data_IF_298966849912
#
_entry.id   IF_298966849912
#
_cell.length_a   1.000
_cell.length_b   1.000
_cell.length_c   1.000
_cell.angle_alpha   90.00
_cell.angle_beta   90.00
_cell.angle_gamma   90.00
#
_symmetry.space_group_name_H-M   'P 1'
#
loop_
_entity.id
_entity.type
_entity.pdbx_description
1 polymer ?
#
# COMPACT_ATOMS: atom_id res chain seq x y z
N UNK A 1 61.73 36.19 69.94
CA UNK A 1 60.18 36.57 69.56
C UNK A 1 59.94 36.25 68.13
N UNK A 2 59.38 35.38 68.29
CA UNK A 2 58.40 34.43 66.87
C UNK A 2 57.65 35.55 65.69
N UNK A 3 58.02 34.90 64.54
CA UNK A 3 56.77 34.61 63.93
C UNK A 3 57.32 33.63 62.66
N UNK A 4 57.08 32.61 62.09
CA UNK A 4 56.73 32.16 60.99
C UNK A 4 55.10 32.26 60.57
N UNK A 5 54.60 32.12 60.11
CA UNK A 5 54.60 32.19 57.96
C UNK A 5 53.58 32.77 57.31
N UNK A 6 53.25 33.48 56.45
CA UNK A 6 52.15 33.55 55.88
C UNK A 6 51.87 32.68 54.57
N UNK A 7 51.88 31.47 54.75
CA UNK A 7 50.99 30.51 53.26
C UNK A 7 49.72 31.43 53.22
N UNK A 8 50.46 31.74 51.43
CA UNK A 8 48.81 31.84 50.56
C UNK A 8 48.21 30.53 50.96
N UNK A 9 47.21 30.35 51.10
CA UNK A 9 46.24 29.15 50.53
C UNK A 9 45.99 29.15 48.86
N UNK A 10 46.57 27.66 48.62
CA UNK A 10 46.80 27.47 47.60
C UNK A 10 45.24 26.83 47.48
N UNK A 11 44.17 27.92 46.55
CA UNK A 11 42.67 27.51 46.08
C UNK A 11 42.97 26.64 45.64
N UNK A 12 43.13 25.25 45.47
CA UNK A 12 43.10 24.31 45.15
C UNK A 12 42.01 23.76 44.84
N UNK A 13 40.78 24.92 44.03
CA UNK A 13 39.53 23.87 43.04
C UNK A 13 40.07 23.33 42.42
N UNK A 14 40.32 21.98 42.96
CA UNK A 14 39.84 20.79 41.51
C UNK A 14 38.82 21.12 40.84
N UNK A 15 39.26 20.98 39.44
CA UNK A 15 37.95 20.82 38.35
C UNK A 15 37.09 20.33 38.81
N UNK A 16 35.69 20.56 38.67
CA UNK A 16 34.66 19.24 39.09
C UNK A 16 34.80 18.20 37.88
N UNK A 17 35.55 17.00 38.50
CA UNK A 17 35.21 15.97 37.53
C UNK A 17 33.89 15.51 36.19
N UNK A 18 34.25 15.97 34.83
CA UNK A 18 33.15 15.60 33.88
C UNK A 18 32.64 14.46 33.99
N UNK A 19 31.05 14.85 34.14
CA UNK A 19 29.89 14.41 34.48
C UNK A 19 30.04 13.06 32.81
N UNK A 20 30.25 11.64 33.34
CA UNK A 20 29.61 11.08 32.22
C UNK A 20 28.58 10.75 31.40
N UNK A 21 28.58 11.38 30.00
CA UNK A 21 27.96 11.22 29.10
C UNK A 21 27.59 9.16 28.92
N UNK A 22 27.90 8.87 29.64
CA UNK A 22 27.75 7.07 28.77
C UNK A 22 26.25 6.51 29.36
N UNK A 23 26.10 6.75 30.76
CA UNK A 23 24.63 6.05 31.03
C UNK A 23 23.38 7.13 30.26
N UNK A 24 23.53 8.44 29.78
CA UNK A 24 22.09 8.87 28.65
C UNK A 24 22.33 8.28 27.88
N UNK A 25 23.27 7.83 26.98
CA UNK A 25 23.77 7.44 25.86
C UNK A 25 22.82 5.99 25.63
N UNK A 26 23.09 5.39 26.93
CA UNK A 26 22.26 3.56 26.59
C UNK A 26 21.43 3.80 27.07
N UNK A 27 20.15 4.75 27.98
CA UNK A 27 19.09 4.90 27.80
C UNK A 27 18.51 5.43 26.62
N UNK A 28 19.02 6.15 26.18
CA UNK A 28 18.47 6.98 24.83
C UNK A 28 18.82 5.91 23.57
N UNK A 29 19.19 4.90 23.62
CA UNK A 29 19.56 3.73 22.18
C UNK A 29 18.81 2.35 22.96
N UNK A 30 18.36 2.16 24.22
CA UNK A 30 18.03 1.01 24.80
C UNK A 30 16.32 0.96 24.45
N UNK A 31 16.25 1.96 25.31
CA UNK A 31 14.87 2.21 25.66
C UNK A 31 14.09 3.77 24.97
N UNK A 32 14.71 4.43 24.34
CA UNK A 32 13.50 5.62 23.37
C UNK A 32 13.44 5.22 21.98
N UNK A 33 14.35 4.16 21.44
CA UNK A 33 13.68 3.56 19.90
C UNK A 33 12.85 2.84 20.08
N UNK A 34 12.28 2.24 20.89
CA UNK A 34 11.48 0.93 20.96
C UNK A 34 10.12 2.17 22.07
N UNK A 35 10.41 2.45 22.94
CA UNK A 35 8.87 3.85 22.88
C UNK A 35 8.50 4.61 22.61
N UNK A 36 9.25 5.70 21.72
CA UNK A 36 9.11 6.41 20.54
C UNK A 36 8.37 5.31 19.57
N UNK A 37 9.05 4.52 18.74
CA UNK A 37 8.80 3.49 18.07
C UNK A 37 7.27 3.21 18.03
N UNK A 38 6.68 2.80 19.48
CA UNK A 38 5.77 2.13 19.57
C UNK A 38 4.76 3.12 19.73
N UNK A 39 4.68 4.43 19.80
CA UNK A 39 4.08 5.89 20.21
C UNK A 39 3.95 6.23 18.75
N UNK A 40 4.14 6.02 17.82
CA UNK A 40 4.64 6.02 16.60
C UNK A 40 3.89 5.35 15.77
N UNK A 41 4.00 3.92 16.32
CA UNK A 41 2.83 2.94 15.64
C UNK A 41 1.45 3.35 16.41
N UNK A 42 1.57 3.68 17.03
CA UNK A 42 0.11 4.07 17.23
C UNK A 42 -0.44 5.12 16.90
N UNK A 43 0.22 5.84 16.80
CA UNK A 43 -0.14 7.49 15.74
C UNK A 43 -0.27 6.93 14.32
N UNK A 44 0.37 5.90 13.98
CA UNK A 44 0.45 5.38 12.33
C UNK A 44 -0.73 4.63 12.09
N UNK A 45 -1.48 3.60 13.65
CA UNK A 45 -2.08 3.26 13.06
C UNK A 45 -3.64 4.02 12.73
N UNK A 46 -3.52 5.12 13.59
CA UNK A 46 -4.56 6.48 13.38
C UNK A 46 -4.72 6.76 11.83
N UNK A 47 -3.14 6.94 11.25
CA UNK A 47 -3.67 7.58 10.21
C UNK A 47 -3.85 6.69 9.08
N UNK A 48 -3.14 5.32 9.30
CA UNK A 48 -3.72 4.40 8.34
C UNK A 48 -5.62 4.22 8.56
N UNK A 49 -6.11 4.56 9.83
CA UNK A 49 -7.52 5.07 9.57
C UNK A 49 -7.89 5.83 9.29
N UNK A 50 -7.06 7.19 9.14
CA UNK A 50 -7.57 8.52 8.37
C UNK A 50 -7.25 8.59 7.08
N UNK A 51 -6.61 7.63 6.38
CA UNK A 51 -6.33 6.98 5.18
C UNK A 51 -7.90 5.93 4.09
N UNK A 52 -8.55 5.31 5.33
CA UNK A 52 -9.28 4.32 5.01
C UNK A 52 -10.64 5.31 4.71
N UNK A 53 -10.74 6.08 5.56
CA UNK A 53 -12.23 7.30 5.74
C UNK A 53 -12.10 8.87 5.01
N UNK A 54 -10.47 8.61 4.09
CA UNK A 54 -10.39 10.08 3.26
C UNK A 54 -9.64 10.79 4.20
N UNK A 55 -9.70 10.98 5.85
CA UNK A 55 -9.90 11.99 6.37
C UNK A 55 -7.68 12.21 6.51
N UNK A 56 -7.73 13.03 5.98
CA UNK A 56 -5.90 13.57 5.79
C UNK A 56 -5.78 14.28 7.65
N UNK A 57 -6.47 15.15 8.30
CA UNK A 57 -6.06 15.28 9.54
C UNK A 57 -5.30 14.48 10.50
N UNK A 58 -5.34 13.04 10.08
CA UNK A 58 -4.78 11.77 11.25
C UNK A 58 -3.35 12.04 10.85
N UNK A 59 -3.13 12.31 9.30
CA UNK A 59 -1.97 12.26 8.42
C UNK A 59 -0.78 13.29 8.56
N UNK A 60 -1.46 14.45 8.98
CA UNK A 60 -0.90 15.65 9.37
C UNK A 60 -0.40 15.26 10.55
N UNK A 61 -1.37 14.48 11.72
CA UNK A 61 -0.47 14.57 13.23
C UNK A 61 0.07 13.50 13.60
N UNK A 62 -0.09 12.48 12.30
CA UNK A 62 1.18 11.50 12.28
C UNK A 62 2.73 12.78 11.96
N UNK A 63 2.73 13.04 10.80
CA UNK A 63 3.49 13.97 10.41
C UNK A 63 4.60 14.71 11.85
N UNK A 64 3.56 15.72 12.17
CA UNK A 64 3.67 16.41 12.86
C UNK A 64 4.26 15.41 14.06
N UNK A 65 3.51 14.65 15.00
CA UNK A 65 3.89 13.51 15.95
C UNK A 65 5.22 13.33 15.86
N UNK A 66 5.56 12.55 14.79
CA UNK A 66 7.09 12.42 14.32
C UNK A 66 8.09 13.21 14.16
N UNK A 67 7.34 14.69 13.65
CA UNK A 67 8.57 15.78 13.98
C UNK A 67 8.95 15.82 15.38
N UNK A 68 7.87 16.15 16.27
CA UNK A 68 8.01 16.52 17.70
C UNK A 68 8.72 15.04 18.60
N UNK A 69 8.52 13.92 18.30
CA UNK A 69 9.10 12.51 18.85
C UNK A 69 10.92 12.69 18.49
N UNK A 70 10.28 12.45 17.49
CA UNK A 70 12.43 12.45 16.46
C UNK A 70 13.01 13.89 16.43
N UNK A 71 12.13 14.62 16.19
CA UNK A 71 13.08 15.99 16.65
C UNK A 71 13.66 16.78 18.17
N UNK A 72 12.17 16.30 18.75
CA UNK A 72 12.42 16.71 20.21
C UNK A 72 13.54 15.75 21.21
N UNK A 73 13.31 14.82 20.63
CA UNK A 73 14.43 13.79 21.64
C UNK A 73 16.37 14.24 20.81
N UNK A 74 15.85 14.30 19.53
CA UNK A 74 17.57 14.75 18.94
C UNK A 74 17.83 16.16 19.95
N UNK A 75 16.88 17.31 19.98
CA UNK A 75 16.88 18.09 20.64
C UNK A 75 17.52 18.27 21.93
N UNK A 76 16.75 17.59 22.73
CA UNK A 76 16.83 16.84 24.39
C UNK A 76 18.24 16.57 25.08
N UNK A 77 18.10 15.47 23.55
CA UNK A 77 19.58 14.51 23.95
C UNK A 77 20.90 15.54 23.64
N UNK A 78 20.91 16.16 22.40
CA UNK A 78 21.89 17.39 22.31
C UNK A 78 22.45 18.01 23.28
N UNK A 79 21.15 18.95 23.81
CA UNK A 79 21.02 19.63 24.69
C UNK A 79 21.59 18.67 26.15
N UNK A 80 21.45 17.73 26.36
CA UNK A 80 21.99 16.82 27.70
C UNK A 80 23.81 16.39 27.29
N UNK A 81 24.15 16.07 26.14
CA UNK A 81 25.16 16.14 25.86
C UNK A 81 26.49 17.20 25.71
N UNK A 82 25.99 18.51 25.21
CA UNK A 82 26.61 19.71 25.39
C UNK A 82 26.38 19.88 27.10
N UNK A 83 25.56 20.32 27.77
CA UNK A 83 25.82 19.93 29.26
C UNK A 83 26.37 18.98 29.92
N UNK A 84 26.95 17.76 29.46
CA UNK A 84 28.22 17.26 29.85
C UNK A 84 29.85 17.37 29.38
N UNK A 85 30.18 18.35 28.19
CA UNK A 85 31.20 18.59 27.85
C UNK A 85 31.64 17.31 27.02
N UNK A 86 30.99 16.84 26.02
CA UNK A 86 31.01 15.81 25.08
C UNK A 86 32.00 16.50 23.98
N UNK A 87 33.02 15.86 23.63
CA UNK A 87 33.84 17.24 22.39
C UNK A 87 33.24 17.22 21.09
N UNK A 88 32.00 16.18 21.00
CA UNK A 88 30.86 16.06 19.79
C UNK A 88 29.39 15.92 19.62
N UNK A 89 28.87 16.67 20.71
CA UNK A 89 27.69 16.48 21.03
C UNK A 89 25.88 15.98 19.90
N UNK A 90 26.88 16.96 18.71
CA UNK A 90 25.77 16.17 17.49
C UNK A 90 25.61 15.19 16.87
N UNK A 91 27.06 14.85 17.23
CA UNK A 91 27.09 13.20 16.54
C UNK A 91 26.06 11.96 16.90
N UNK A 92 25.86 11.65 17.84
CA UNK A 92 25.06 10.89 18.54
C UNK A 92 24.09 10.86 18.35
N UNK A 93 23.13 11.64 18.28
CA UNK A 93 21.71 11.99 18.21
C UNK A 93 21.38 12.23 17.00
N UNK A 94 22.44 12.81 16.08
CA UNK A 94 21.81 12.35 14.03
C UNK A 94 21.72 11.03 13.87
N UNK A 95 22.85 10.10 14.86
CA UNK A 95 22.95 8.67 14.56
C UNK A 95 21.39 7.91 14.69
N UNK A 96 20.79 8.69 15.66
CA UNK A 96 20.18 8.15 16.73
C UNK A 96 18.50 8.64 15.52
N UNK A 97 18.28 9.63 15.58
CA UNK A 97 17.25 10.21 14.80
C UNK A 97 17.11 9.87 12.90
N UNK A 98 18.47 9.28 12.65
CA UNK A 98 18.73 8.84 11.29
C UNK A 98 18.27 7.66 11.11
N UNK A 99 18.57 6.72 12.57
CA UNK A 99 18.03 5.45 12.36
C UNK A 99 16.02 5.44 12.81
N UNK A 100 16.20 6.20 13.39
CA UNK A 100 14.47 6.35 13.85
C UNK A 100 13.78 6.59 12.08
N UNK A 101 14.29 7.52 11.63
CA UNK A 101 13.83 7.93 10.34
C UNK A 101 13.73 6.84 9.41
N UNK A 102 14.59 6.00 9.72
CA UNK A 102 15.26 4.89 8.47
C UNK A 102 13.72 3.58 8.97
N UNK A 103 13.68 3.51 10.23
CA UNK A 103 12.81 2.57 10.63
C UNK A 103 11.37 2.76 10.44
N UNK A 104 10.78 4.02 10.35
CA UNK A 104 9.59 4.31 9.77
C UNK A 104 9.40 4.38 8.06
N UNK A 105 10.62 4.88 7.63
CA UNK A 105 10.50 4.74 6.13
C UNK A 105 10.49 3.25 5.88
N UNK A 106 11.11 1.99 6.21
CA UNK A 106 10.95 0.75 6.35
C UNK A 106 9.92 0.10 6.56
N UNK A 107 8.95 0.53 8.05
CA UNK A 107 7.52 0.16 8.51
C UNK A 107 6.40 0.57 7.02
N UNK A 108 6.62 1.68 6.28
CA UNK A 108 5.87 2.27 5.51
C UNK A 108 5.90 1.78 4.29
N UNK A 109 7.25 1.40 3.66
CA UNK A 109 7.81 0.77 2.47
C UNK A 109 7.44 0.04 1.51
N UNK A 110 6.99 -1.13 2.70
CA UNK A 110 6.33 -2.22 1.94
C UNK A 110 4.60 -2.38 1.63
N UNK A 111 4.29 -1.00 2.05
CA UNK A 111 2.98 -0.71 2.14
C UNK A 111 2.43 -0.08 1.08
N UNK A 112 3.92 0.86 0.54
CA UNK A 112 3.50 1.48 -0.50
C UNK A 112 3.59 0.94 -2.14
N UNK A 113 4.83 -0.25 -1.96
CA UNK A 113 5.14 -1.39 -2.82
C UNK A 113 4.00 -2.81 -2.44
N UNK A 114 2.63 -2.93 -1.99
CA UNK A 114 1.86 -3.75 -1.88
C UNK A 114 2.43 -4.78 -1.57
N UNK A 115 3.38 -5.31 -0.98
CA UNK A 115 3.90 -6.28 -0.54
C UNK A 115 3.71 -6.68 0.69
N UNK A 116 3.20 -8.47 1.24
CA UNK A 116 2.52 -8.77 2.16
C UNK A 116 3.90 -8.71 3.59
N UNK A 117 4.20 -7.74 3.54
CA UNK A 117 5.47 -7.67 4.58
C UNK A 117 5.73 -6.84 5.64
N UNK A 118 4.92 -7.05 6.70
CA UNK A 118 4.59 -7.00 8.00
C UNK A 118 5.98 -6.13 8.82
N UNK A 119 6.58 -4.96 9.00
CA UNK A 119 8.07 -4.75 9.76
C UNK A 119 7.41 -3.72 10.98
N UNK A 120 7.38 -4.39 11.88
CA UNK A 120 6.71 -2.87 13.42
C UNK A 120 7.84 -2.19 13.38
N UNK A 121 7.48 -0.97 13.35
CA UNK A 121 8.16 0.47 13.47
C UNK A 121 9.18 0.30 14.88
N UNK A 122 8.46 -0.31 16.10
CA UNK A 122 9.48 -0.65 17.09
C UNK A 122 10.70 -1.57 17.31
N UNK A 123 10.18 -2.59 16.34
CA UNK A 123 11.69 -2.90 16.17
C UNK A 123 12.55 -2.49 15.06
N UNK A 124 12.23 -2.01 13.55
CA UNK A 124 12.55 -1.30 13.05
C UNK A 124 13.64 -0.34 13.69
N UNK A 125 13.17 0.50 14.43
CA UNK A 125 13.72 1.96 14.52
C UNK A 125 14.73 1.27 15.85
N UNK A 126 14.48 0.42 16.69
CA UNK A 126 15.27 -0.53 17.49
C UNK A 126 16.51 -1.09 17.02
N UNK A 127 16.50 -1.87 15.76
CA UNK A 127 17.25 -2.54 14.96
C UNK A 127 18.38 -1.73 14.27
N UNK A 128 17.56 -0.51 13.73
CA UNK A 128 18.59 0.89 13.45
C UNK A 128 19.48 1.19 14.06
N UNK A 129 18.82 1.93 15.13
CA UNK A 129 19.59 2.28 16.39
C UNK A 129 20.82 1.55 17.05
N UNK A 130 20.46 0.34 17.05
CA UNK A 130 21.47 -0.30 17.62
C UNK A 130 22.60 -0.41 16.47
N UNK A 131 21.86 -0.91 15.43
CA UNK A 131 23.19 -1.05 14.55
C UNK A 131 24.06 0.18 14.42
N UNK A 132 23.56 1.35 14.19
CA UNK A 132 23.79 2.62 14.10
C UNK A 132 24.69 3.12 15.50
N UNK A 133 24.18 2.73 16.28
CA UNK A 133 25.30 3.21 18.02
C UNK A 133 26.30 1.68 17.97
N UNK A 134 26.21 0.55 17.51
CA UNK A 134 27.43 -0.47 17.31
C UNK A 134 28.41 0.01 16.68
N UNK A 135 28.45 0.57 15.24
CA UNK A 135 29.30 0.86 14.34
C UNK A 135 29.46 2.32 14.55
N UNK A 136 28.50 2.93 15.82
CA UNK A 136 29.56 4.39 15.86
C UNK A 136 30.46 4.06 17.35
N UNK A 137 30.61 3.30 18.23
CA UNK A 137 31.37 2.90 19.58
C UNK A 137 32.41 1.62 18.40
N UNK A 138 32.45 1.68 17.42
CA UNK A 138 33.69 0.88 16.58
C UNK A 138 34.29 1.89 16.41
N UNK A 139 34.26 3.19 15.73
CA UNK A 139 34.58 4.38 14.98
C UNK A 139 35.60 4.75 15.83
N UNK A 140 36.50 5.64 15.10
CA UNK A 140 37.94 6.52 15.76
C UNK A 140 36.94 7.64 15.69
N UNK A 141 37.50 8.52 16.67
CA UNK A 141 36.76 9.58 17.59
C UNK A 141 36.85 10.87 16.42
N UNK A 142 37.47 10.63 15.19
CA UNK A 142 37.63 11.65 14.00
C UNK A 142 36.83 11.38 12.73
N UNK A 143 36.11 10.14 12.99
CA UNK A 143 35.85 9.50 11.51
C UNK A 143 34.36 8.91 12.18
N UNK A 144 33.45 8.56 13.44
CA UNK A 144 32.86 7.84 13.56
C UNK A 144 31.49 8.06 12.80
N UNK A 145 31.12 8.81 13.08
CA UNK A 145 29.89 9.58 12.02
C UNK A 145 29.37 8.64 10.91
N UNK A 146 30.24 9.04 9.77
CA UNK A 146 30.32 8.74 8.24
C UNK A 146 29.40 6.93 8.40
N UNK A 147 30.59 5.72 9.05
CA UNK A 147 30.66 4.50 9.02
C UNK A 147 29.37 4.21 9.34
N UNK A 148 28.88 4.90 10.64
CA UNK A 148 27.69 4.73 11.37
C UNK A 148 26.51 4.76 10.46
N UNK A 149 26.41 6.06 9.45
CA UNK A 149 25.16 6.65 9.12
C UNK A 149 25.11 5.35 7.49
N UNK A 150 26.55 5.46 7.05
CA UNK A 150 26.83 4.34 5.56
C UNK A 150 26.29 3.09 6.65
N UNK A 151 26.22 2.67 7.79
CA UNK A 151 25.85 1.35 8.15
C UNK A 151 24.15 0.84 8.27
N UNK A 152 23.40 2.40 8.78
CA UNK A 152 22.32 2.53 8.61
C UNK A 152 21.59 2.43 7.27
N UNK A 153 22.13 3.27 6.40
CA UNK A 153 21.59 3.53 4.99
C UNK A 153 21.76 2.08 4.11
N UNK A 154 23.26 1.90 4.46
CA UNK A 154 22.96 0.13 4.10
C UNK A 154 22.57 -0.79 3.87
N UNK A 155 22.24 -1.04 4.99
CA UNK A 155 21.06 -1.40 5.82
C UNK A 155 19.31 -1.45 5.12
N UNK A 156 18.95 -0.22 5.41
CA UNK A 156 18.06 0.33 4.55
C UNK A 156 17.58 0.04 3.22
N UNK A 157 19.06 0.18 2.35
CA UNK A 157 19.10 -0.05 1.14
C UNK A 157 18.84 -1.44 0.89
N UNK A 158 19.58 -2.41 1.41
CA UNK A 158 19.28 -3.91 1.19
C UNK A 158 17.86 -4.23 1.43
N UNK A 159 17.37 -3.68 2.74
CA UNK A 159 16.21 -4.68 2.63
C UNK A 159 15.27 -3.71 1.57
N UNK A 160 15.11 -2.71 1.37
CA UNK A 160 14.86 -2.19 0.22
C UNK A 160 14.70 -3.42 -0.89
N UNK A 161 16.11 -3.33 -1.48
CA UNK A 161 16.31 -4.45 -2.42
C UNK A 161 15.73 -5.58 -2.71
N UNK A 162 15.61 -6.52 -1.13
CA UNK A 162 14.89 -7.25 -0.85
C UNK A 162 13.67 -7.45 -1.14
N UNK A 163 12.67 -6.36 -0.62
CA UNK A 163 11.31 -6.25 -0.61
C UNK A 163 11.28 -6.17 -1.92
N UNK A 164 11.68 -5.33 -2.98
CA UNK A 164 11.70 -4.92 -3.95
C UNK A 164 11.89 -6.45 -5.18
N UNK A 165 12.48 -7.36 -4.49
CA UNK A 165 13.03 -8.56 -5.47
C UNK A 165 11.47 -9.38 -4.93
N UNK A 166 11.24 -9.35 -3.77
CA UNK A 166 9.96 -10.05 -3.53
C UNK A 166 8.70 -9.57 -4.32
N UNK A 167 8.79 -8.34 -4.13
CA UNK A 167 7.25 -7.51 -5.02
C UNK A 167 7.57 -7.91 -6.72
N UNK A 168 8.77 -7.93 -7.18
CA UNK A 168 9.10 -8.33 -8.81
C UNK A 168 8.49 -10.12 -8.84
N UNK A 169 9.17 -10.98 -8.05
CA UNK A 169 9.13 -12.65 -8.11
C UNK A 169 7.41 -12.92 -7.98
N UNK A 170 6.51 -12.02 -6.88
CA UNK A 170 4.97 -12.30 -6.71
C UNK A 170 4.51 -11.77 -8.28
N UNK A 171 4.93 -10.40 -8.83
CA UNK A 171 4.18 -9.89 -9.60
C UNK A 171 4.52 -10.98 -11.24
N UNK A 172 5.80 -11.52 -11.34
CA UNK A 172 6.13 -13.00 -12.11
C UNK A 172 5.53 -13.98 -12.11
N UNK A 173 5.39 -14.48 -10.71
CA UNK A 173 4.24 -15.78 -10.24
C UNK A 173 2.73 -15.57 -10.67
N UNK A 174 2.33 -14.30 -10.58
CA UNK A 174 0.84 -14.31 -10.68
C UNK A 174 0.86 -14.25 -12.35
N UNK A 175 1.92 -13.59 -13.01
CA UNK A 175 1.71 -13.12 -14.49
C UNK A 175 1.76 -14.87 -14.73
N UNK A 176 2.34 -15.27 -14.57
CA UNK A 176 2.50 -16.89 -15.15
C UNK A 176 1.48 -17.95 -14.40
N UNK A 177 0.97 -17.92 -13.38
CA UNK A 177 -0.33 -18.09 -13.03
C UNK A 177 -1.55 -17.35 -13.71
N UNK A 178 -1.89 -16.59 -14.25
CA UNK A 178 -2.49 -16.00 -14.87
C UNK A 178 -2.91 -16.26 -16.44
N UNK A 179 -1.60 -16.48 -17.03
CA UNK A 179 -1.39 -17.21 -18.19
C UNK A 179 -1.43 -18.60 -18.54
N UNK A 180 -1.06 -19.11 -17.59
CA UNK A 180 -1.50 -20.57 -17.18
C UNK A 180 -2.97 -20.43 -16.91
N UNK A 181 -3.78 -19.73 -16.22
CA UNK A 181 -4.97 -20.12 -16.24
C UNK A 181 -5.62 -19.69 -17.02
N UNK A 182 -5.33 -18.69 -18.36
CA UNK A 182 -6.00 -18.37 -19.27
C UNK A 182 -5.84 -19.77 -20.36
N UNK A 183 -4.44 -19.90 -20.21
CA UNK A 183 -4.19 -20.89 -21.43
C UNK A 183 -5.33 -22.56 -20.85
N UNK A 184 -5.25 -22.80 -19.96
CA UNK A 184 -6.11 -23.93 -19.16
C UNK A 184 -7.78 -23.45 -19.14
N UNK A 185 -8.02 -22.78 -19.45
CA UNK A 185 -9.50 -22.58 -19.35
C UNK A 185 -10.14 -23.32 -19.99
N UNK A 186 -11.19 -23.43 -19.48
CA UNK A 186 -11.76 -24.96 -20.02
C UNK A 186 -13.08 -24.31 -21.20
N UNK A 187 -13.19 -22.87 -21.10
CA UNK A 187 -14.66 -22.67 -21.97
C UNK A 187 -13.71 -21.17 -23.10
N UNK A 188 -14.63 -20.67 -23.65
CA UNK A 188 -14.03 -19.46 -24.42
C UNK A 188 -14.49 -18.20 -23.66
N UNK A 189 -12.93 -17.22 -23.20
CA UNK A 189 -13.41 -16.14 -22.70
C UNK A 189 -14.19 -15.03 -23.95
N UNK A 190 -14.59 -14.22 -23.29
CA UNK A 190 -15.61 -13.27 -23.72
C UNK A 190 -14.77 -12.05 -23.86
N UNK A 191 -14.62 -11.24 -24.90
CA UNK A 191 -14.12 -9.98 -25.18
C UNK A 191 -14.61 -8.76 -25.97
N UNK A 192 -14.78 -7.71 -25.36
CA UNK A 192 -15.34 -6.74 -25.27
C UNK A 192 -15.02 -6.02 -26.91
N UNK A 193 -15.60 -5.87 -28.50
CA UNK A 193 -15.14 -5.66 -29.20
C UNK A 193 -15.51 -4.17 -29.82
N UNK A 194 -15.22 -3.08 -28.81
CA UNK A 194 -16.30 -2.12 -28.80
C UNK A 194 -15.15 -0.86 -29.09
N UNK A 195 -14.61 -0.38 -29.88
CA UNK A 195 -13.80 1.17 -30.08
C UNK A 195 -13.81 1.80 -28.63
N UNK A 196 -12.87 2.22 -28.51
CA UNK A 196 -12.35 3.46 -26.93
C UNK A 196 -12.82 2.84 -25.82
N UNK A 197 -12.78 1.47 -25.57
CA UNK A 197 -12.50 0.71 -24.51
C UNK A 197 -11.23 0.19 -24.58
N UNK A 198 -10.56 0.21 -23.81
CA UNK A 198 -9.14 -0.51 -23.45
C UNK A 198 -9.27 -1.91 -22.50
N UNK A 199 -8.73 -3.04 -22.21
CA UNK A 199 -8.66 -3.79 -21.45
C UNK A 199 -7.81 -3.41 -20.37
N UNK A 200 -7.87 -3.33 -18.59
CA UNK A 200 -6.83 -2.65 -18.06
C UNK A 200 -6.30 -3.67 -16.81
N UNK A 201 -7.99 -4.83 -16.61
CA UNK A 201 -7.28 -5.96 -15.96
C UNK A 201 -7.83 -7.51 -16.27
N UNK A 202 -7.34 -8.01 -15.84
CA UNK A 202 -7.88 -9.66 -15.99
C UNK A 202 -7.32 -10.37 -15.38
N UNK A 203 -8.72 -11.63 -15.03
CA UNK A 203 -8.57 -12.70 -14.22
C UNK A 203 -8.98 -13.58 -14.29
N UNK A 204 -8.74 -14.65 -14.24
CA UNK A 204 -9.36 -16.36 -14.60
C UNK A 204 -8.78 -17.07 -13.65
N UNK A 205 -9.80 -18.24 -13.52
CA UNK A 205 -9.52 -19.25 -12.71
C UNK A 205 -10.61 -20.20 -12.82
N UNK A 206 -9.62 -21.39 -13.23
CA UNK A 206 -10.23 -22.53 -13.93
C UNK A 206 -10.88 -22.95 -12.66
N UNK A 207 -10.57 -23.17 -11.44
CA UNK A 207 -11.29 -23.96 -10.43
C UNK A 207 -12.87 -23.45 -10.08
N UNK A 208 -12.88 -21.93 -10.59
CA UNK A 208 -14.11 -21.35 -10.50
C UNK A 208 -15.07 -21.16 -11.93
N UNK A 209 -14.15 -21.80 -13.02
CA UNK A 209 -15.03 -21.68 -14.19
C UNK A 209 -15.60 -20.38 -14.56
N UNK A 210 -14.45 -19.42 -14.06
CA UNK A 210 -14.67 -18.23 -14.28
C UNK A 210 -13.72 -17.13 -15.13
N UNK A 211 -13.43 -16.83 -15.92
CA UNK A 211 -12.68 -15.28 -16.74
C UNK A 211 -13.35 -14.24 -16.78
N UNK A 212 -13.16 -12.79 -16.22
CA UNK A 212 -13.11 -11.50 -16.19
C UNK A 212 -11.81 -10.73 -16.49
N UNK A 213 -12.34 -9.95 -17.61
CA UNK A 213 -11.66 -8.84 -18.28
C UNK A 213 -12.19 -7.22 -17.87
N UNK A 214 -11.51 -6.18 -16.76
CA UNK A 214 -11.82 -5.06 -16.70
C UNK A 214 -11.03 -4.03 -17.76
N UNK A 215 -12.35 -3.31 -17.97
CA UNK A 215 -12.20 -1.96 -19.66
C UNK A 215 -12.22 -1.08 -18.75
N UNK A 216 -11.62 0.28 -18.98
CA UNK A 216 -11.59 1.60 -18.96
C UNK A 216 -11.76 2.11 -20.61
N UNK A 217 -12.57 3.57 -20.68
CA UNK A 217 -12.12 4.33 -21.83
C UNK A 217 -10.98 4.98 -22.22
N UNK A 218 -11.00 4.94 -22.93
CA UNK A 218 -9.35 4.99 -23.88
C UNK A 218 -8.63 6.51 -23.41
N UNK A 219 -9.91 7.24 -24.05
CA UNK A 219 -9.66 8.90 -23.78
C UNK A 219 -11.01 9.63 -23.11
N UNK A 220 -11.29 9.23 -21.41
CA UNK A 220 -11.94 9.26 -20.64
C UNK A 220 -12.79 10.94 -20.31
N UNK A 221 -13.48 11.55 -21.18
CA UNK A 221 -14.73 12.59 -20.75
C UNK A 221 -14.54 13.06 -19.40
N UNK A 222 -14.36 14.27 -18.61
CA UNK A 222 -14.17 14.34 -17.25
C UNK A 222 -15.27 14.04 -16.63
N UNK A 223 -16.74 13.38 -17.74
CA UNK A 223 -17.83 13.35 -17.27
C UNK A 223 -17.68 11.30 -16.85
N UNK A 224 -16.64 10.93 -17.70
CA UNK A 224 -16.97 8.73 -17.44
C UNK A 224 -15.21 8.83 -16.40
N UNK A 225 -14.65 9.67 -16.30
CA UNK A 225 -13.32 9.74 -15.52
C UNK A 225 -13.73 8.86 -14.27
N UNK A 226 -13.59 7.51 -14.35
CA UNK A 226 -13.21 6.61 -13.68
C UNK A 226 -14.58 5.49 -13.27
N UNK A 227 -14.82 6.01 -14.34
CA UNK A 227 -16.67 4.78 -14.50
C UNK A 227 -15.09 3.13 -15.15
N UNK A 228 -15.70 2.10 -15.24
CA UNK A 228 -15.44 1.19 -15.29
C UNK A 228 -16.46 -0.24 -16.08
N UNK A 229 -15.79 -0.76 -16.62
CA UNK A 229 -16.62 -1.86 -17.08
C UNK A 229 -16.36 -3.41 -16.99
N UNK A 230 -16.71 -4.34 -16.30
CA UNK A 230 -16.29 -5.44 -16.31
C UNK A 230 -17.25 -6.76 -16.78
N UNK A 231 -16.21 -7.56 -18.04
CA UNK A 231 -16.84 -8.67 -18.75
C UNK A 231 -16.28 -9.59 -17.89
N UNK A 232 -17.16 -10.39 -17.68
CA UNK A 232 -16.97 -12.01 -16.99
C UNK A 232 -17.72 -12.97 -17.79
N UNK A 233 -17.28 -13.86 -18.20
CA UNK A 233 -17.08 -15.23 -19.18
C UNK A 233 -17.27 -16.21 -17.63
N UNK A 234 -17.95 -17.01 -17.99
CA UNK A 234 -18.94 -18.22 -17.44
C UNK A 234 -19.50 -19.41 -18.17
N UNK A 235 -19.62 -20.47 -17.62
CA UNK A 235 -20.35 -21.90 -18.42
C UNK A 235 -21.70 -22.20 -17.77
N UNK A 236 -22.36 -22.42 -18.77
CA UNK A 236 -23.48 -22.45 -18.64
C UNK A 236 -23.93 -23.44 -17.71
N UNK A 237 -23.14 -24.51 -17.91
CA UNK A 237 -23.15 -25.76 -16.81
C UNK A 237 -22.90 -25.70 -15.32
N UNK A 238 -21.82 -24.96 -15.16
CA UNK A 238 -20.87 -24.43 -13.89
C UNK A 238 -22.04 -23.78 -12.94
N UNK A 239 -23.16 -23.24 -13.82
CA UNK A 239 -23.88 -22.21 -13.32
C UNK A 239 -24.92 -22.60 -11.85
N UNK A 240 -25.30 -23.80 -12.00
CA UNK A 240 -26.12 -24.78 -11.83
C UNK A 240 -25.43 -25.29 -9.82
N UNK A 241 -23.69 -25.32 -10.06
CA UNK A 241 -23.38 -25.44 -8.56
C UNK A 241 -23.04 -24.33 -8.44
N UNK A 242 -22.41 -23.25 -8.87
CA UNK A 242 -21.81 -22.16 -7.93
C UNK A 242 -22.97 -21.16 -7.01
N UNK A 243 -24.52 -21.68 -7.39
CA UNK A 243 -25.48 -20.77 -6.81
C UNK A 243 -26.08 -19.45 -7.33
N UNK A 244 -25.76 -19.23 -8.68
CA UNK A 244 -26.01 -17.93 -9.42
C UNK A 244 -27.33 -18.08 -9.92
N UNK A 245 -28.35 -17.04 -9.76
CA UNK A 245 -29.70 -17.03 -10.26
C UNK A 245 -29.61 -16.58 -11.70
N UNK A 246 -29.95 -17.20 -12.65
CA UNK A 246 -30.15 -16.74 -14.06
C UNK A 246 -30.56 -15.32 -13.88
N UNK A 247 -30.17 -14.25 -15.04
CA UNK A 247 -30.84 -13.04 -14.95
C UNK A 247 -32.10 -12.78 -15.34
N UNK A 248 -32.45 -13.11 -16.05
CA UNK A 248 -33.91 -13.57 -16.35
C UNK A 248 -34.95 -13.38 -14.84
N UNK A 249 -34.65 -14.71 -14.26
CA UNK A 249 -35.28 -15.06 -13.69
C UNK A 249 -35.00 -14.18 -11.92
N UNK A 250 -34.17 -13.12 -12.01
CA UNK A 250 -34.03 -11.94 -11.05
C UNK A 250 -35.14 -10.72 -11.44
N UNK A 251 -35.51 -11.00 -12.85
CA UNK A 251 -36.78 -9.70 -13.44
C UNK A 251 -37.49 -10.11 -13.10
N UNK A 252 -38.34 -8.47 -13.04
CA UNK A 252 -39.75 -8.91 -11.95
C UNK A 252 -40.69 -9.91 -13.32
N UNK A 253 -40.80 -9.75 -14.49
CA UNK A 253 -41.32 -10.83 -15.59
C UNK A 253 -41.63 -12.43 -15.06
N UNK A 254 -40.41 -13.11 -14.76
CA UNK A 254 -40.12 -14.20 -13.64
C UNK A 254 -40.16 -14.35 -12.71
N UNK A 255 -40.61 -13.32 -11.83
CA UNK A 255 -40.83 -13.46 -10.16
C UNK A 255 -39.82 -13.15 -9.39
N UNK A 256 -38.56 -12.71 -10.50
CA UNK A 256 -37.69 -11.54 -9.30
C UNK A 256 -38.13 -10.44 -9.33
N UNK A 257 -37.01 -9.49 -8.46
CA UNK A 257 -37.47 -8.44 -8.33
C UNK A 257 -36.62 -7.04 -8.70
N UNK A 258 -36.10 -7.46 -9.69
CA UNK A 258 -35.45 -6.38 -10.59
C UNK A 258 -36.01 -6.14 -11.89
N UNK A 259 -36.26 -4.68 -12.19
CA UNK A 259 -36.34 -3.97 -13.55
C UNK A 259 -35.51 -4.71 -14.33
N UNK A 260 -36.07 -5.18 -15.70
CA UNK A 260 -35.06 -5.55 -16.73
C UNK A 260 -35.83 -5.50 -18.12
N UNK A 261 -34.99 -5.19 -18.95
CA UNK A 261 -35.18 -5.04 -20.08
C UNK A 261 -34.55 -5.79 -21.09
N UNK A 262 -35.67 -6.95 -21.95
CA UNK A 262 -34.87 -8.20 -22.98
C UNK A 262 -35.01 -7.76 -24.37
N UNK A 263 -34.01 -7.77 -24.93
CA UNK A 263 -33.36 -7.21 -26.36
C UNK A 263 -33.04 -9.03 -27.19
N UNK A 264 -33.62 -9.64 -27.55
CA UNK A 264 -33.51 -10.57 -28.18
C UNK A 264 -32.83 -11.93 -27.56
N UNK A 265 -31.61 -12.13 -27.41
CA UNK A 265 -30.60 -13.01 -26.60
C UNK A 265 -29.59 -11.58 -25.50
N UNK A 266 -30.18 -10.53 -25.29
CA UNK A 266 -29.91 -9.73 -24.01
C UNK A 266 -30.47 -9.07 -23.60
N UNK A 267 -30.17 -9.45 -22.06
CA UNK A 267 -30.84 -8.84 -20.75
C UNK A 267 -30.12 -8.07 -20.20
N UNK A 268 -30.52 -7.01 -20.15
CA UNK A 268 -30.26 -5.97 -19.06
C UNK A 268 -31.46 -5.63 -17.69
N UNK A 269 -30.38 -6.06 -16.76
CA UNK A 269 -31.19 -5.93 -14.89
C UNK A 269 -30.49 -4.60 -14.53
N UNK A 270 -31.56 -3.66 -14.07
CA UNK A 270 -31.30 -2.58 -13.32
C UNK A 270 -30.75 -3.77 -11.81
N UNK A 271 -29.43 -3.38 -11.49
CA UNK A 271 -28.81 -3.81 -10.20
C UNK A 271 -29.16 -2.64 -9.21
N UNK A 272 -29.36 -1.35 -9.66
CA UNK A 272 -29.66 -0.32 -8.20
C UNK A 272 -30.35 -0.81 -7.57
N UNK A 273 -29.55 -0.51 -5.89
CA UNK A 273 -30.35 -0.80 -4.85
C UNK A 273 -29.69 0.11 -3.95
N UNK A 274 -30.24 1.19 -3.10
CA UNK A 274 -30.22 2.06 -1.92
C UNK A 274 -28.61 3.04 -2.19
N UNK A 275 -27.62 2.53 -2.74
CA UNK A 275 -26.04 3.28 -2.30
C UNK A 275 -25.77 3.27 -4.17
N UNK A 276 -25.86 3.12 -5.31
CA UNK A 276 -25.31 3.19 -6.38
C UNK A 276 -26.06 2.81 -7.49
N UNK A 277 -26.03 4.00 -8.72
CA UNK A 277 -26.78 3.36 -10.21
C UNK A 277 -25.48 2.30 -10.91
N UNK A 278 -26.36 1.03 -10.72
CA UNK A 278 -25.43 -0.22 -11.74
C UNK A 278 -26.29 -1.03 -12.26
N UNK A 279 -25.81 -1.51 -13.57
CA UNK A 279 -26.64 -2.40 -14.57
C UNK A 279 -25.60 -3.17 -14.98
N UNK A 280 -26.38 -4.78 -14.72
CA UNK A 280 -25.85 -5.85 -15.40
C UNK A 280 -26.50 -6.03 -16.84
N UNK A 281 -25.71 -6.31 -17.84
CA UNK A 281 -26.06 -6.70 -19.46
C UNK A 281 -25.59 -8.12 -19.37
N UNK A 282 -26.27 -9.46 -20.03
CA UNK A 282 -26.20 -10.61 -19.82
C UNK A 282 -26.71 -10.96 -21.17
N UNK A 283 -25.38 -11.62 -21.83
CA UNK A 283 -25.34 -12.35 -23.45
C UNK A 283 -24.78 -13.82 -23.47
N UNK A 284 -25.66 -14.52 -24.20
CA UNK A 284 -24.72 -16.19 -24.53
C UNK A 284 -24.07 -15.69 -25.93
N UNK A 285 -23.08 -15.81 -25.68
CA UNK A 285 -21.63 -15.08 -26.83
C UNK A 285 -21.42 -16.74 -27.59
N UNK A 286 -21.19 -17.89 -26.66
CA UNK A 286 -21.07 -18.97 -27.81
C UNK A 286 -21.90 -20.26 -26.56
N UNK A 287 -22.09 -20.97 -27.94
CA UNK A 287 -22.97 -22.32 -27.21
C UNK A 287 -22.87 -22.72 -25.73
N UNK A 288 -23.46 -22.72 -24.96
CA UNK A 288 -23.57 -23.10 -23.47
C UNK A 288 -22.48 -22.08 -23.04
N UNK A 289 -22.13 -20.94 -23.25
CA UNK A 289 -21.11 -20.07 -22.14
C UNK A 289 -22.07 -18.85 -22.20
N UNK A 290 -21.92 -17.76 -21.12
CA UNK A 290 -22.62 -16.62 -21.19
C UNK A 290 -21.73 -15.50 -20.57
N UNK A 291 -21.70 -14.78 -20.94
CA UNK A 291 -20.96 -13.30 -20.52
C UNK A 291 -21.84 -12.47 -20.37
N UNK A 292 -21.49 -11.92 -18.85
CA UNK A 292 -22.18 -10.89 -17.95
C UNK A 292 -21.36 -9.74 -17.82
N UNK A 293 -21.34 -8.57 -18.33
CA UNK A 293 -21.01 -7.36 -18.44
C UNK A 293 -21.62 -6.61 -17.52
N UNK A 294 -20.80 -5.77 -16.33
CA UNK A 294 -20.93 -5.25 -15.36
C UNK A 294 -20.45 -3.48 -15.52
N UNK A 295 -21.24 -2.91 -15.19
CA UNK A 295 -20.79 -1.27 -14.99
C UNK A 295 -20.38 -1.20 -13.11
N UNK A 296 -19.30 -0.59 -13.10
CA UNK A 296 -18.76 0.29 -12.06
C UNK A 296 -18.37 1.76 -11.99
N UNK A 297 -19.30 2.13 -10.83
CA UNK A 297 -19.05 3.85 -10.64
C UNK A 297 -18.40 3.92 -9.99
N UNK A 298 -17.52 5.31 -10.16
CA UNK A 298 -16.66 6.00 -8.98
C UNK A 298 -17.49 6.16 -7.70
N UNK A 299 -17.07 6.16 -6.98
CA UNK A 299 -17.85 6.80 -5.26
C UNK A 299 -16.67 7.98 -4.83
N UNK A 300 -17.39 8.32 -4.19
CA UNK A 300 -17.42 9.74 -3.22
C UNK A 300 -16.94 9.10 -1.63
N UNK A 301 -16.52 9.70 -0.62
CA UNK A 301 -15.68 10.13 -0.02
C UNK A 301 -17.10 8.71 1.49
N UNK A 302 -18.26 8.98 0.90
CA UNK A 302 -19.48 8.55 1.34
C UNK A 302 -20.20 7.29 0.61
N UNK A 303 -19.44 6.40 -0.07
CA UNK A 303 -19.93 5.54 -0.87
C UNK A 303 -20.94 6.19 -2.09
N UNK A 304 -21.22 7.60 -1.65
CA UNK A 304 -22.25 7.80 -3.29
C UNK A 304 -21.60 7.98 -4.33
N UNK A 305 -22.02 7.98 -5.69
CA UNK A 305 -21.68 7.90 -6.67
C UNK A 305 -21.33 9.39 -7.00
N UNK A 306 -19.89 9.22 -7.58
CA UNK A 306 -18.84 10.63 -7.34
C UNK A 306 -19.60 10.66 -9.21
N UNK A 307 -19.78 10.47 -9.84
CA UNK A 307 -20.92 11.38 -11.27
C UNK A 307 -21.94 11.00 -11.39
N UNK A 308 -23.26 11.38 -12.23
CA UNK A 308 -24.01 10.75 -12.52
C UNK A 308 -24.09 9.64 -13.79
N UNK A 309 -24.84 8.56 -13.58
CA UNK A 309 -24.25 7.51 -14.24
C UNK A 309 -24.29 8.17 -16.19
N UNK A 310 -23.26 7.59 -16.44
CA UNK A 310 -22.57 8.14 -17.98
C UNK A 310 -23.98 7.54 -19.23
N UNK A 311 -24.53 8.30 -20.45
CA UNK A 311 -25.61 7.86 -21.15
C UNK A 311 -24.88 6.59 -22.09
N UNK A 312 -24.77 5.49 -21.87
CA UNK A 312 -24.11 4.07 -22.32
C UNK A 312 -25.06 3.49 -22.38
N UNK A 313 -25.42 2.43 -23.92
CA UNK A 313 -26.26 1.83 -24.21
C UNK A 313 -25.78 0.33 -23.80
N UNK A 314 -25.98 -0.23 -22.23
CA UNK A 314 -25.73 -1.40 -22.12
C UNK A 314 -26.03 -2.88 -23.17
N UNK A 315 -27.31 -2.17 -23.86
CA UNK A 315 -27.47 -3.15 -25.01
C UNK A 315 -26.51 -3.35 -26.20
N UNK A 316 -26.43 -2.05 -26.51
CA UNK A 316 -24.61 -1.96 -27.92
C UNK A 316 -23.97 -2.43 -27.14
N UNK A 317 -23.19 -2.21 -26.09
CA UNK A 317 -22.30 -2.72 -25.53
C UNK A 317 -22.15 -4.13 -25.51
N UNK A 318 -23.64 -5.12 -24.83
CA UNK A 318 -23.23 -6.69 -25.01
C UNK A 318 -23.51 -6.65 -26.20
N UNK A 319 -24.03 -6.25 -27.29
CA UNK A 319 -24.09 -6.67 -28.59
C UNK A 319 -22.44 -6.38 -29.37
N UNK A 320 -22.07 -5.95 -28.88
CA UNK A 320 -20.56 -6.29 -29.46
C UNK A 320 -19.34 -7.15 -28.65
N UNK A 321 -20.12 -7.80 -27.59
CA UNK A 321 -18.98 -8.90 -26.73
C UNK A 321 -19.36 -10.16 -27.89
N UNK A 322 -17.88 -10.88 -28.06
CA UNK A 322 -17.51 -11.82 -28.92
C UNK A 322 -17.06 -12.76 -28.16
N UNK A 323 -16.75 -14.15 -28.44
CA UNK A 323 -15.40 -15.06 -28.45
C UNK A 323 -14.25 -14.37 -28.37
N UNK A 324 -13.02 -14.37 -27.94
CA UNK A 324 -11.56 -14.05 -28.02
C UNK A 324 -11.39 -14.99 -29.13
N UNK A 325 -10.48 -14.20 -29.82
CA UNK A 325 -9.42 -14.60 -30.94
C UNK A 325 -8.51 -15.83 -30.31
N UNK A 326 -8.31 -16.55 -31.39
CA UNK A 326 -7.10 -17.31 -31.05
C UNK A 326 -5.30 -16.64 -30.46
N UNK A 327 -5.29 -16.64 -29.12
CA UNK A 327 -4.16 -15.92 -29.06
C UNK A 327 -4.00 -14.43 -28.04
N UNK A 328 -5.43 -13.83 -28.20
CA UNK A 328 -5.77 -12.87 -28.02
C UNK A 328 -6.28 -12.55 -26.33
N UNK A 329 -6.67 -13.63 -26.09
CA UNK A 329 -6.89 -13.29 -24.03
C UNK A 329 -5.57 -13.80 -23.28
N UNK A 330 -4.56 -14.55 -24.53
CA UNK A 330 -3.04 -14.41 -23.88
C UNK A 330 -2.43 -13.09 -24.31
N UNK A 331 -2.76 -12.33 -25.39
CA UNK A 331 -2.30 -11.21 -25.45
C UNK A 331 -2.44 -10.33 -24.12
N UNK A 332 -4.05 -10.07 -24.40
CA UNK A 332 -4.82 -9.17 -23.20
C UNK A 332 -4.32 -9.43 -21.78
N UNK A 333 -4.30 -10.55 -21.44
CA UNK A 333 -3.78 -10.92 -20.00
C UNK A 333 -1.66 -10.51 -19.82
N UNK A 334 -0.96 -10.66 -21.38
CA UNK A 334 0.59 -10.16 -21.08
C UNK A 334 0.36 -8.79 -21.12
N UNK A 335 -0.36 -7.85 -21.09
CA UNK A 335 -0.65 -6.36 -21.98
C UNK A 335 -0.68 -5.55 -20.32
N UNK A 336 -1.95 -6.24 -19.62
CA UNK A 336 -2.65 -5.53 -18.84
C UNK A 336 -1.60 -5.93 -16.98
N UNK A 337 -0.88 -7.02 -16.93
CA UNK A 337 0.09 -7.15 -16.17
C UNK A 337 1.66 -6.41 -16.73
N UNK A 338 1.81 -5.43 -17.45
CA UNK A 338 2.97 -5.51 -18.31
C UNK A 338 3.39 -4.09 -17.67
#
# INVERSE_FOLDING_TARGET
>A
MNTSPEQTPDDGTVPPAPKSAEGPKFWFVSVYPLAAGTALWVLGFFALFGLLYDDPSYAVLFVLGTAVVVGGAHFWLQWILEGRDEPRPRQFPAVLSTAMVAGIFMSVFPISVNVDVFIPLPLACSGFALLGTFVFSLGTERNRLVPALAAVLGAVLLLVGVIWWLHEREQEERREELLQDVSDFPHEIAVLDLPGWEPTSMWASRDLGTASIGYEPVDPSPEIDGFVLTLQSESMEDLAETGWTPLHSQCESDGGDKPCEEHGDVVVADMSRNTGERFEARTEFTDGVAANLMTGMPTDENDEPAIDFPDIDMVELAENVRPAESGEAEEIASTVMG
#
